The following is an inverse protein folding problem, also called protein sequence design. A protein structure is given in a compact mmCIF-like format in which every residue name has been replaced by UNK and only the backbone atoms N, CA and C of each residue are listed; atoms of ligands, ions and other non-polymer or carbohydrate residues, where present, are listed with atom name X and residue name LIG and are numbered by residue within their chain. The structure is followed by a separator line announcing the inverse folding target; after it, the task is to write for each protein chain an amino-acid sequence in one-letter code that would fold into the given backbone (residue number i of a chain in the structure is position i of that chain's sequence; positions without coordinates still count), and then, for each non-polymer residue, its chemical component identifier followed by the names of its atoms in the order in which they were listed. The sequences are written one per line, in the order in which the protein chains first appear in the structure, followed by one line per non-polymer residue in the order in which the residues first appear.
data_IF_528310828231
#
_entry.id   IF_528310828231
#
_cell.length_a   1.000
_cell.length_b   1.000
_cell.length_c   1.000
_cell.angle_alpha   90.00
_cell.angle_beta   90.00
_cell.angle_gamma   90.00
#
_symmetry.space_group_name_H-M   'P 1'
#
loop_
_entity.id
_entity.type
_entity.pdbx_description
1 polymer ?
#
# COMPACT_ATOMS: atom_id res chain seq x y z
N UNK A 1 -2.42 22.36 -3.28
CA UNK A 1 -3.25 21.32 -4.00
C UNK A 1 -3.37 20.32 -3.35
N UNK A 2 -4.71 20.02 -3.98
CA UNK A 2 -5.22 18.57 -2.79
C UNK A 2 -5.27 17.69 -3.41
N UNK A 3 -4.57 16.37 -3.08
CA UNK A 3 -4.50 15.16 -3.37
C UNK A 3 -6.21 14.13 -3.02
N UNK A 4 -7.00 13.89 -4.48
CA UNK A 4 -7.59 13.40 -4.72
C UNK A 4 -7.35 12.03 -5.38
N UNK A 5 -7.73 10.91 -4.20
CA UNK A 5 -7.52 9.38 -4.52
C UNK A 5 -8.86 8.55 -4.43
N UNK A 6 -9.05 7.49 -5.13
CA UNK A 6 -10.38 6.92 -5.33
C UNK A 6 -9.76 5.42 -5.09
N UNK A 7 -10.56 4.02 -4.79
CA UNK A 7 -10.33 2.90 -5.14
C UNK A 7 -11.53 2.33 -5.19
N UNK A 8 -11.38 1.17 -6.02
CA UNK A 8 -12.59 0.48 -6.72
C UNK A 8 -12.03 -1.23 -6.48
N UNK A 9 -12.92 -1.81 -5.76
CA UNK A 9 -12.47 -3.10 -6.46
C UNK A 9 -12.76 -3.85 -7.91
N UNK A 10 -11.72 -4.64 -8.38
CA UNK A 10 -11.46 -5.02 -9.75
C UNK A 10 -12.32 -6.27 -10.21
N UNK A 11 -13.08 -6.66 -11.45
CA UNK A 11 -13.87 -7.80 -11.65
C UNK A 11 -12.62 -8.85 -12.87
N UNK A 12 -11.83 -8.25 -13.15
CA UNK A 12 -11.25 -8.87 -14.24
C UNK A 12 -9.61 -8.65 -14.00
N UNK A 13 -8.41 -8.95 -14.57
CA UNK A 13 -7.13 -8.92 -14.41
C UNK A 13 -6.64 -7.82 -15.52
N UNK A 14 -7.55 -7.40 -16.75
CA UNK A 14 -7.55 -6.53 -17.86
C UNK A 14 -6.68 -5.60 -17.49
N UNK A 15 -6.89 -4.93 -16.48
CA UNK A 15 -5.99 -3.40 -15.99
C UNK A 15 -4.37 -3.95 -16.05
N UNK A 16 -4.04 -5.48 -15.58
CA UNK A 16 -2.89 -5.48 -15.65
C UNK A 16 -2.06 -5.58 -17.16
N UNK A 17 -2.87 -5.50 -18.62
CA UNK A 17 -2.78 -5.42 -19.77
C UNK A 17 -1.93 -3.74 -19.70
N UNK A 18 -3.45 -3.15 -19.45
CA UNK A 18 -2.69 -1.39 -19.41
C UNK A 18 -1.87 -1.19 -18.45
N UNK A 19 -1.42 -1.61 -17.84
CA UNK A 19 -0.34 -1.38 -16.81
C UNK A 19 1.41 -1.12 -17.60
N UNK A 20 1.82 0.34 -17.14
CA UNK A 20 3.14 0.31 -17.63
C UNK A 20 4.22 0.50 -16.81
N UNK A 21 3.80 -0.73 -15.60
CA UNK A 21 4.79 -0.78 -14.92
C UNK A 21 4.35 -1.89 -13.38
N UNK A 22 5.54 -2.43 -13.20
CA UNK A 22 4.98 -3.78 -12.32
C UNK A 22 6.16 -3.44 -11.14
N UNK A 23 5.73 -3.61 -9.84
CA UNK A 23 6.16 -3.23 -8.80
C UNK A 23 5.67 -4.73 -7.74
N UNK A 24 7.00 -5.85 -7.54
CA UNK A 24 6.41 -6.42 -6.25
C UNK A 24 6.52 -6.08 -5.04
N UNK A 25 5.40 -6.38 -5.03
CA UNK A 25 5.48 -5.60 -2.83
C UNK A 25 4.71 -6.74 -2.09
N UNK A 26 5.67 -6.76 -0.81
CA UNK A 26 5.38 -6.93 0.71
C UNK A 26 4.82 -6.78 1.37
N UNK A 27 4.13 -6.85 2.33
CA UNK A 27 3.77 -6.12 3.30
C UNK A 27 3.44 -6.99 4.63
N UNK A 28 3.49 -6.84 5.49
CA UNK A 28 3.22 -7.56 6.91
C UNK A 28 2.68 -6.67 8.25
N UNK A 29 1.95 -6.69 8.88
CA UNK A 29 1.55 -5.70 9.82
C UNK A 29 2.03 -6.22 10.74
N UNK A 30 2.57 -5.76 11.95
CA UNK A 30 3.09 -6.11 12.98
C UNK A 30 2.19 -5.60 14.22
N UNK A 31 1.44 -4.62 14.04
CA UNK A 31 0.10 -4.31 14.49
C UNK A 31 -0.74 -3.43 13.44
N UNK A 32 -1.93 -3.94 13.69
CA UNK A 32 -3.16 -3.13 12.47
C UNK A 32 -3.91 -1.93 13.90
N UNK A 33 -3.87 -1.77 14.75
CA UNK A 33 -4.33 -0.90 15.64
C UNK A 33 -3.97 0.29 15.21
N UNK A 34 -5.78 0.64 15.09
CA UNK A 34 -5.47 2.36 14.21
C UNK A 34 -4.56 3.28 15.16
N UNK A 35 -3.99 3.73 16.26
CA UNK A 35 -3.65 3.87 17.49
C UNK A 35 -2.18 3.57 17.14
N UNK A 36 -1.69 2.78 16.70
CA UNK A 36 -0.30 2.22 16.80
C UNK A 36 -0.26 0.93 15.82
N UNK A 37 -0.36 1.83 14.64
CA UNK A 37 -0.29 0.79 13.07
C UNK A 37 1.82 0.94 12.59
N UNK A 38 1.86 -0.56 12.72
CA UNK A 38 3.05 -0.96 12.60
C UNK A 38 3.21 -1.77 11.10
N UNK A 39 3.60 -1.63 10.18
CA UNK A 39 3.64 -2.05 8.85
C UNK A 39 5.49 -2.42 8.28
N UNK A 40 5.72 -3.61 8.23
CA UNK A 40 7.04 -3.86 7.55
C UNK A 40 6.30 -3.60 5.82
N UNK A 41 7.44 -3.11 5.28
CA UNK A 41 6.97 -3.50 3.63
C UNK A 41 8.08 -3.31 2.25
N UNK A 42 8.67 -4.09 1.72
CA UNK A 42 9.45 -4.65 0.70
C UNK A 42 8.76 -3.89 -0.52
N UNK A 43 9.38 -3.18 -1.15
CA UNK A 43 8.90 -2.92 -2.67
C UNK A 43 10.03 -2.79 -3.32
N UNK A 44 10.40 -3.88 -4.20
CA UNK A 44 11.48 -4.63 -5.02
C UNK A 44 12.42 -4.77 -3.92
N UNK A 45 13.94 -4.02 -4.10
CA UNK A 45 14.91 -4.34 -3.56
C UNK A 45 14.81 -3.39 -1.77
N UNK A 46 14.24 -2.76 -2.29
CA UNK A 46 14.09 -1.91 -0.84
C UNK A 46 12.88 -2.33 0.59
N UNK A 47 13.24 -2.53 1.86
CA UNK A 47 12.44 -2.29 2.57
C UNK A 47 12.15 -1.14 3.32
N UNK A 48 10.83 -1.03 4.07
CA UNK A 48 10.68 0.03 4.61
C UNK A 48 9.89 -0.46 5.99
N UNK A 49 10.38 0.17 7.01
CA UNK A 49 9.00 0.48 8.12
C UNK A 49 8.07 1.26 7.95
N UNK A 50 6.91 1.57 8.83
CA UNK A 50 5.88 2.64 8.78
C UNK A 50 5.23 2.69 10.08
N UNK A 51 5.64 3.72 10.89
CA UNK A 51 4.80 3.38 12.19
C UNK A 51 3.56 5.03 11.89
N UNK A 52 2.54 4.71 12.28
CA UNK A 52 0.87 5.73 12.32
C UNK A 52 0.82 5.77 13.34
N UNK A 53 -0.08 7.05 13.98
CA UNK A 53 -0.49 6.89 15.11
C UNK A 53 -2.20 7.52 14.66
N UNK A 54 -3.51 7.61 15.61
CA UNK A 54 -4.34 7.71 14.91
C UNK A 54 -4.27 8.56 13.61
N UNK A 55 -4.53 8.99 12.35
CA UNK A 55 -4.41 10.09 11.39
C UNK A 55 -5.65 11.02 12.28
N UNK A 56 -5.13 12.45 12.25
CA UNK A 56 -5.96 13.12 12.24
C UNK A 56 -5.97 14.06 10.78
#
# INVERSE_FOLDING_TARGET
MVEIERKFLVKSDDFKEQAFTQNKIAQGYLSSVPERTVRVRIKGNRGFITIKGIGH
#
